data_IF_642285413438
#
_entry.id   IF_642285413438
#
_cell.length_a   1.000
_cell.length_b   1.000
_cell.length_c   1.000
_cell.angle_alpha   90.00
_cell.angle_beta   90.00
_cell.angle_gamma   90.00
#
_symmetry.space_group_name_H-M   'P 1'
#
loop_
_entity.id
_entity.type
_entity.pdbx_description
1 polymer ?
#
# COMPACT_ATOMS: atom_id res chain seq x y z
N UNK A 1 -0.73 -18.11 10.75
CA UNK A 1 0.37 -18.96 10.09
C UNK A 1 0.28 -20.54 10.58
N UNK A 2 -0.04 -21.15 12.04
CA UNK A 2 0.01 -22.17 12.19
C UNK A 2 -1.60 -22.63 11.81
N UNK A 3 -2.59 -22.01 11.60
CA UNK A 3 -3.90 -22.41 11.41
C UNK A 3 -3.40 -22.92 9.70
N UNK A 4 -3.21 -22.04 9.06
CA UNK A 4 -2.97 -22.75 7.38
C UNK A 4 -2.15 -24.40 7.46
N UNK A 5 -1.24 -24.57 8.07
CA UNK A 5 -0.55 -25.80 8.50
C UNK A 5 -1.38 -26.92 9.05
N UNK A 6 -1.99 -26.83 9.76
CA UNK A 6 -3.11 -27.56 10.14
C UNK A 6 -3.92 -27.75 9.33
N UNK A 7 -4.54 -26.81 8.59
CA UNK A 7 -5.32 -27.05 7.47
C UNK A 7 -5.58 -27.61 6.30
N UNK A 8 -3.85 -27.89 5.92
CA UNK A 8 -3.05 -28.76 4.78
C UNK A 8 -2.95 -29.70 5.12
N UNK A 9 -2.18 -29.75 6.19
CA UNK A 9 -1.68 -31.23 6.77
C UNK A 9 -2.30 -32.09 7.47
N UNK A 10 -3.24 -32.07 8.08
CA UNK A 10 -4.40 -32.82 8.73
C UNK A 10 -5.15 -33.18 7.75
N UNK A 11 -5.77 -32.73 6.12
CA UNK A 11 -6.58 -33.49 5.37
C UNK A 11 -5.64 -33.61 4.22
N UNK A 12 -4.24 -33.46 4.35
CA UNK A 12 -3.56 -34.51 3.56
C UNK A 12 -3.01 -36.24 4.21
N UNK A 13 -2.86 -35.88 5.23
CA UNK A 13 -3.33 -36.98 6.13
C UNK A 13 -4.65 -38.07 5.63
N UNK A 14 -5.44 -37.20 5.64
CA UNK A 14 -6.78 -38.34 5.85
C UNK A 14 -6.82 -38.47 4.15
N UNK A 15 -6.45 -37.86 3.17
CA UNK A 15 -6.35 -38.41 1.32
C UNK A 15 -5.56 -39.24 1.46
N UNK A 16 -4.09 -39.27 2.02
CA UNK A 16 -2.82 -40.19 2.17
C UNK A 16 -3.97 -41.66 2.57
N UNK A 17 -4.21 -41.27 3.58
CA UNK A 17 -5.24 -42.76 4.02
C UNK A 17 -6.35 -43.38 2.95
N UNK A 18 -7.02 -42.62 2.77
CA UNK A 18 -8.54 -42.68 1.95
C UNK A 18 -8.01 -43.28 -0.09
N UNK A 19 -6.92 -42.54 -0.02
CA UNK A 19 -6.79 -43.09 -1.52
C UNK A 19 -5.34 -43.96 -1.00
N UNK A 20 -5.26 -45.11 -1.58
CA UNK A 20 -4.33 -46.27 -1.02
C UNK A 20 -3.29 -45.83 -2.21
N UNK A 21 -3.33 -45.39 -3.71
CA UNK A 21 -2.77 -45.03 -4.69
C UNK A 21 -2.08 -43.61 -4.93
N UNK A 22 -2.01 -43.05 -3.45
CA UNK A 22 -1.64 -41.62 -3.10
C UNK A 22 -0.61 -41.59 -2.16
N UNK A 23 0.54 -41.22 -2.19
CA UNK A 23 1.58 -40.42 -1.28
C UNK A 23 0.97 -39.71 -0.15
N UNK A 24 1.48 -39.60 0.88
CA UNK A 24 1.42 -38.52 1.28
C UNK A 24 1.64 -36.91 1.07
N UNK A 25 2.81 -36.96 0.21
CA UNK A 25 3.17 -35.69 -0.62
C UNK A 25 2.08 -35.30 -2.13
N UNK A 26 2.01 -36.22 -2.59
CA UNK A 26 0.34 -36.26 -3.90
C UNK A 26 -0.91 -35.67 -2.68
N UNK A 27 -1.06 -36.26 -1.73
CA UNK A 27 -2.18 -35.59 -1.02
C UNK A 27 -1.99 -34.51 -0.57
N UNK A 28 -0.87 -33.71 -0.01
CA UNK A 28 -0.18 -32.47 0.22
C UNK A 28 -0.20 -31.49 -0.90
N UNK A 29 0.27 -32.00 -2.02
CA UNK A 29 -0.01 -31.60 -3.19
C UNK A 29 -1.14 -30.84 -3.87
N UNK A 30 -2.36 -32.10 -3.41
CA UNK A 30 -3.31 -32.17 -3.88
C UNK A 30 -4.12 -30.63 -3.22
N UNK A 31 -3.83 -30.99 -1.79
CA UNK A 31 -4.41 -30.06 -1.10
C UNK A 31 -4.32 -28.58 -1.55
N UNK A 32 -2.85 -28.50 -1.67
CA UNK A 32 -1.98 -26.91 -2.04
C UNK A 32 -3.06 -26.82 -2.98
N UNK A 33 -3.03 -27.59 -4.44
CA UNK A 33 -2.94 -26.93 -5.49
C UNK A 33 -4.85 -26.67 -5.62
N UNK A 34 -5.42 -27.23 -5.07
CA UNK A 34 -7.09 -27.11 -4.50
C UNK A 34 -7.52 -26.11 -4.13
N UNK A 35 -6.47 -25.86 -2.98
CA UNK A 35 -6.98 -24.64 -2.03
C UNK A 35 -6.60 -23.45 -2.07
N UNK A 36 -5.12 -23.46 -3.15
CA UNK A 36 -5.36 -22.14 -3.82
C UNK A 36 -5.67 -22.24 -5.49
N UNK A 37 -6.34 -23.25 -6.02
CA UNK A 37 -7.49 -22.79 -6.82
C UNK A 37 -6.50 -22.78 -8.38
N UNK A 38 -5.34 -23.47 -8.09
CA UNK A 38 -5.06 -23.63 -9.16
C UNK A 38 -5.42 -24.90 -10.02
N UNK A 39 -6.04 -26.03 -9.21
CA UNK A 39 -6.85 -27.09 -9.70
C UNK A 39 -6.67 -27.68 -10.88
N UNK A 40 -4.79 -28.23 -11.37
CA UNK A 40 -4.62 -28.84 -12.34
C UNK A 40 -5.33 -30.32 -12.66
N UNK A 41 -6.42 -30.76 -11.66
CA UNK A 41 -6.79 -31.84 -11.49
C UNK A 41 -6.14 -33.33 -12.16
N UNK A 42 -5.08 -33.35 -12.25
CA UNK A 42 -4.45 -34.56 -12.08
C UNK A 42 -4.58 -35.49 -11.12
N UNK A 43 -4.62 -35.17 -9.96
CA UNK A 43 -5.10 -35.61 -8.54
C UNK A 43 -6.88 -35.39 -8.23
N UNK A 44 -7.46 -36.61 -8.41
CA UNK A 44 -9.29 -36.62 -8.00
C UNK A 44 -9.26 -38.04 -7.17
N UNK A 45 -9.41 -37.78 -5.86
CA UNK A 45 -9.92 -38.30 -5.01
C UNK A 45 -11.07 -39.31 -5.44
N UNK A 46 -11.32 -40.40 -5.41
CA UNK A 46 -12.49 -41.13 -6.09
C UNK A 46 -12.22 -41.56 -7.26
N UNK A 47 -11.76 -41.41 -7.85
CA UNK A 47 -10.89 -41.99 -9.01
C UNK A 47 -10.91 -43.38 -9.37
N UNK A 48 -10.23 -44.25 -8.53
CA UNK A 48 -10.06 -45.34 -8.43
C UNK A 48 -11.47 -46.14 -8.71
N UNK A 49 -11.33 -47.67 -10.02
CA UNK A 49 -11.94 -48.47 -10.42
C UNK A 49 -13.13 -48.84 -9.52
N UNK A 50 -12.39 -49.40 -8.14
CA UNK A 50 -12.67 -50.74 -7.21
C UNK A 50 -13.41 -49.92 -6.05
N UNK A 51 -13.55 -48.55 -6.03
CA UNK A 51 -14.61 -48.06 -4.49
C UNK A 51 -16.04 -48.02 -4.61
N UNK A 52 -16.09 -48.68 -3.65
CA UNK A 52 -18.10 -48.58 -2.96
C UNK A 52 -18.14 -47.25 -3.17
N UNK A 53 -19.54 -46.87 -3.11
CA UNK A 53 -19.97 -45.31 -3.21
C UNK A 53 -18.90 -44.32 -3.52
N UNK A 54 -18.74 -44.52 -4.45
CA UNK A 54 -17.51 -43.06 -5.50
C UNK A 54 -18.78 -41.88 -5.49
N UNK A 55 -19.84 -42.04 -6.05
CA UNK A 55 -20.47 -40.34 -5.69
C UNK A 55 -20.77 -39.82 -4.65
N UNK A 56 -21.00 -40.94 -3.45
CA UNK A 56 -21.23 -39.68 -2.50
C UNK A 56 -19.61 -39.14 -1.53
N UNK A 57 -18.24 -40.37 -2.53
CA UNK A 57 -17.12 -40.17 -1.46
C UNK A 57 -16.89 -38.68 -2.65
N UNK A 58 -17.09 -38.73 -4.14
CA UNK A 58 -16.96 -37.28 -4.48
C UNK A 58 -17.98 -35.88 -4.15
N UNK A 59 -19.06 -35.82 -3.54
CA UNK A 59 -19.86 -35.14 -2.94
C UNK A 59 -18.98 -34.69 -1.84
N UNK A 60 -18.76 -36.01 -1.02
CA UNK A 60 -18.04 -35.23 0.37
C UNK A 60 -16.75 -34.58 -0.25
N UNK A 61 -15.73 -35.05 -0.80
CA UNK A 61 -14.57 -34.53 -1.25
C UNK A 61 -14.78 -32.73 -1.53
N UNK A 62 -16.07 -32.50 -2.24
CA UNK A 62 -16.38 -31.12 -2.60
C UNK A 62 -16.93 -30.28 -2.38
N UNK A 63 -17.98 -31.02 -0.49
CA UNK A 63 -18.31 -29.80 0.86
C UNK A 63 -16.84 -29.83 1.52
N UNK A 64 -15.89 -30.87 1.55
CA UNK A 64 -14.87 -30.37 2.07
C UNK A 64 -13.72 -29.45 1.18
N UNK A 65 -14.13 -29.39 0.16
CA UNK A 65 -12.95 -28.79 -0.37
C UNK A 65 -13.65 -26.81 -0.50
N UNK A 66 -14.75 -26.64 -0.29
CA UNK A 66 -15.80 -26.04 -0.35
C UNK A 66 -15.35 -24.87 0.87
N UNK A 67 -15.86 -25.82 2.04
CA UNK A 67 -15.44 -24.80 3.53
C UNK A 67 -13.81 -25.16 3.76
N UNK A 68 -13.04 -25.88 3.03
CA UNK A 68 -11.91 -25.83 3.28
C UNK A 68 -10.86 -24.07 2.52
N UNK A 69 -11.82 -24.39 1.21
CA UNK A 69 -11.53 -23.00 0.78
C UNK A 69 -11.76 -21.77 1.08
N UNK A 70 -13.18 -21.57 1.71
CA UNK A 70 -13.71 -20.09 2.33
C UNK A 70 -13.03 -20.35 3.71
N UNK A 71 -12.07 -21.39 4.64
CA UNK A 71 -11.36 -21.10 5.47
C UNK A 71 -9.94 -20.50 5.24
N UNK A 72 -9.23 -21.01 3.79
CA UNK A 72 -8.20 -20.42 3.38
C UNK A 72 -8.28 -19.01 2.97
N UNK A 73 -9.24 -18.63 1.98
CA UNK A 73 -10.01 -17.53 1.59
C UNK A 73 -10.06 -16.32 2.91
N UNK A 74 -10.72 -16.60 3.87
CA UNK A 74 -10.86 -16.20 5.64
C UNK A 74 -9.47 -15.45 5.62
N UNK A 75 -8.57 -16.64 5.57
CA UNK A 75 -7.32 -16.50 6.29
C UNK A 75 -6.37 -15.69 5.38
N UNK A 76 -6.45 -15.44 3.73
CA UNK A 76 -6.05 -14.53 2.45
C UNK A 76 -7.01 -13.65 3.39
N UNK A 77 -7.81 -12.82 3.40
CA UNK A 77 -8.61 -11.69 3.75
C UNK A 77 -7.58 -10.75 5.25
N UNK A 78 -7.73 -11.64 6.08
CA UNK A 78 -7.34 -11.41 7.34
C UNK A 78 -6.00 -10.93 7.08
N UNK A 79 -4.96 -12.06 6.58
CA UNK A 79 -3.61 -11.36 6.45
C UNK A 79 -3.29 -10.91 5.00
N UNK A 80 -4.19 -9.40 4.22
CA UNK A 80 -4.40 -8.39 4.14
C UNK A 80 -4.48 -7.60 4.56
N UNK A 81 -5.34 -7.82 5.76
CA UNK A 81 -6.37 -6.48 6.20
C UNK A 81 -4.42 -6.44 7.04
N UNK A 82 -4.10 -7.10 7.26
CA UNK A 82 -2.63 -6.23 8.20
C UNK A 82 -1.53 -6.07 7.23
N UNK A 83 -1.73 -5.10 6.67
CA UNK A 83 -0.83 -4.22 5.56
C UNK A 83 0.49 -4.24 6.94
N UNK A 84 0.81 -4.36 7.84
CA UNK A 84 2.00 -4.09 8.72
C UNK A 84 3.46 -3.74 8.23
N UNK A 85 3.02 -4.63 6.69
CA UNK A 85 4.12 -4.48 6.02
C UNK A 85 4.00 -3.57 4.49
N UNK A 86 4.14 -2.56 5.25
CA UNK A 86 4.56 -1.03 3.89
C UNK A 86 6.14 -1.49 3.83
N UNK A 87 6.18 -2.97 3.43
CA UNK A 87 7.43 -3.41 2.64
C UNK A 87 7.84 -2.32 1.67
N UNK A 88 6.82 -1.87 1.27
CA UNK A 88 7.35 -0.07 0.52
C UNK A 88 8.15 0.54 1.50
N UNK A 89 7.69 1.21 2.65
CA UNK A 89 8.44 2.42 3.57
C UNK A 89 9.52 1.52 3.71
N UNK A 90 9.28 0.54 4.37
CA UNK A 90 10.79 -0.56 4.81
C UNK A 90 11.92 -0.36 3.60
N UNK A 91 11.65 -0.71 2.37
CA UNK A 91 12.11 -0.37 1.17
C UNK A 91 12.54 0.94 1.37
N UNK A 92 11.81 1.79 1.12
CA UNK A 92 11.81 3.39 1.47
C UNK A 92 12.81 3.68 1.96
N UNK A 93 12.77 3.37 3.27
CA UNK A 93 13.97 3.72 4.71
C UNK A 93 15.00 3.80 4.07
N UNK A 94 14.88 2.30 3.71
CA UNK A 94 16.05 1.76 3.42
C UNK A 94 16.84 2.30 1.71
N UNK A 95 16.11 2.78 1.03
CA UNK A 95 16.16 3.66 -0.07
C UNK A 95 16.92 5.12 -0.18
N UNK A 96 16.32 5.43 1.41
CA UNK A 96 17.03 7.20 1.83
C UNK A 96 18.51 6.86 2.08
N UNK A 97 18.55 5.62 2.93
CA UNK A 97 20.06 5.55 3.87
C UNK A 97 21.36 4.97 2.70
N UNK A 98 20.94 4.99 1.44
CA UNK A 98 21.82 4.53 0.32
C UNK A 98 21.94 5.40 -0.63
N UNK A 99 21.46 6.44 -0.49
CA UNK A 99 21.39 7.67 -1.31
C UNK A 99 21.63 9.20 -0.31
N UNK A 100 22.79 8.64 0.65
CA UNK A 100 23.61 9.82 1.37
C UNK A 100 24.00 10.54 0.57
N UNK A 101 23.92 10.81 -0.16
CA UNK A 101 23.89 12.03 -1.39
C UNK A 101 25.04 12.76 -0.73
N UNK A 102 26.49 12.43 -1.28
CA UNK A 102 28.03 13.59 -0.52
C UNK A 102 27.60 14.99 -0.77
N UNK A 103 26.91 15.09 -1.85
CA UNK A 103 26.42 16.40 -1.95
C UNK A 103 25.69 17.40 -1.01
N UNK A 104 25.05 16.94 -0.24
CA UNK A 104 24.50 17.56 1.06
C UNK A 104 25.03 17.40 2.48
N UNK A 105 26.41 16.98 2.59
CA UNK A 105 27.62 17.39 3.32
C UNK A 105 28.81 18.23 3.23
N UNK A 106 28.88 18.21 1.58
CA UNK A 106 29.85 19.54 1.38
C UNK A 106 28.73 21.02 1.49
N UNK A 107 28.01 21.03 1.32
CA UNK A 107 27.03 22.25 1.64
C UNK A 107 26.99 22.64 3.29
N UNK A 108 27.24 21.81 4.13
CA UNK A 108 27.78 22.07 6.07
C UNK A 108 29.20 22.33 5.69
N UNK A 109 29.68 23.68 5.41
CA UNK A 109 30.95 24.59 5.93
C UNK A 109 30.51 24.68 7.45
N UNK A 110 31.35 23.99 8.35
CA UNK A 110 31.34 24.87 9.48
C UNK A 110 32.18 26.29 9.47
N UNK A 111 30.86 27.15 9.43
CA UNK A 111 31.09 28.71 10.00
C UNK A 111 30.54 29.13 8.19
N UNK A 112 29.21 29.58 7.80
CA UNK A 112 29.33 30.75 7.11
C UNK A 112 27.14 31.23 7.39
N UNK A 113 27.48 32.29 7.40
CA UNK A 113 25.84 32.91 8.29
C UNK A 113 25.36 33.58 7.61
N UNK A 114 24.08 32.70 7.53
CA UNK A 114 22.38 34.12 6.67
C UNK A 114 21.48 33.21 5.59
N UNK A 115 20.81 33.25 5.04
CA UNK A 115 19.82 34.33 5.74
C UNK A 115 18.05 33.45 5.99
N UNK A 116 17.40 33.70 7.24
CA UNK A 116 16.38 33.55 7.63
C UNK A 116 15.43 33.81 6.73
N UNK A 117 14.56 33.58 5.66
CA UNK A 117 13.67 34.01 4.71
C UNK A 117 12.83 33.03 4.27
N UNK A 118 11.54 33.28 5.21
CA UNK A 118 10.03 32.30 4.18
C UNK A 118 8.70 32.79 5.44
N UNK A 119 9.18 32.20 6.55
CA UNK A 119 8.52 32.06 7.54
C UNK A 119 8.03 32.79 8.84
N UNK A 120 8.25 34.67 7.93
CA UNK A 120 7.60 35.61 9.37
C UNK A 120 7.00 36.93 8.81
N UNK A 121 6.17 36.62 7.35
CA UNK A 121 5.72 37.58 6.61
C UNK A 121 3.91 37.51 6.79
N UNK A 122 3.20 36.54 7.61
CA UNK A 122 1.84 36.52 7.19
C UNK A 122 1.10 36.39 8.55
N UNK A 123 1.57 36.20 9.85
CA UNK A 123 1.10 36.96 10.92
C UNK A 123 0.94 38.11 11.55
N UNK A 124 1.33 38.96 11.16
CA UNK A 124 1.40 40.64 11.51
C UNK A 124 0.40 41.60 10.84
N UNK A 125 -0.37 41.23 9.85
CA UNK A 125 -1.22 41.98 8.75
C UNK A 125 -2.58 41.97 9.11
N UNK A 126 -3.39 41.22 10.22
CA UNK A 126 -4.72 41.56 10.57
C UNK A 126 -4.67 42.36 11.70
N UNK A 127 -4.11 42.51 12.72
CA UNK A 127 -3.98 43.40 13.99
C UNK A 127 -4.05 44.91 13.47
N UNK A 128 -3.72 45.59 12.42
CA UNK A 128 -3.50 47.24 12.34
C UNK A 128 -4.20 47.72 11.39
N UNK A 129 -5.92 47.60 11.01
CA UNK A 129 -6.71 48.35 10.50
C UNK A 129 -7.19 49.15 11.84
N UNK A 130 -6.65 50.49 11.89
CA UNK A 130 -6.47 51.57 12.98
C UNK A 130 -6.56 52.75 11.95
N UNK A 131 -7.74 52.89 11.49
CA UNK A 131 -8.41 54.26 10.98
C UNK A 131 -7.58 55.59 11.28
N UNK A 132 -8.55 56.71 9.96
CA UNK A 132 -7.99 58.20 9.51
C UNK A 132 -6.19 58.88 9.79
N UNK A 133 -6.28 59.54 8.80
CA UNK A 133 -7.43 60.67 8.35
C UNK A 133 -6.56 61.40 7.31
N UNK A 134 -7.23 62.15 6.52
CA UNK A 134 -7.15 63.54 5.49
C UNK A 134 -5.96 64.05 5.29
N UNK A 135 -5.69 64.56 3.95
CA UNK A 135 -5.00 65.69 3.57
C UNK A 135 -4.95 65.64 2.21
N UNK A 136 -5.64 65.77 1.56
CA UNK A 136 -5.55 66.53 0.41
C UNK A 136 -5.04 67.80 0.18
N UNK A 137 -3.75 67.90 -0.45
CA UNK A 137 -3.36 69.49 -0.92
C UNK A 137 -1.42 69.04 -1.38
N UNK A 138 -2.08 69.15 -3.05
CA UNK A 138 -1.03 69.19 -3.84
C UNK A 138 -0.98 70.36 -4.55
N UNK A 139 -0.07 71.65 -4.47
CA UNK A 139 -0.35 72.74 -5.27
C UNK A 139 0.59 72.40 -6.85
N UNK A 140 -0.34 73.14 -7.58
CA UNK A 140 -0.38 73.26 -8.96
C UNK A 140 1.00 74.21 -9.08
N UNK A 141 2.19 73.75 -9.96
CA UNK A 141 3.12 74.40 -10.71
C UNK A 141 2.51 75.50 -11.79
N UNK A 142 2.60 76.85 -11.52
CA UNK A 142 2.48 77.50 -12.71
C UNK A 142 3.26 77.55 -13.68
N UNK A 143 3.40 77.49 -15.11
CA UNK A 143 4.57 77.89 -15.85
C UNK A 143 4.09 78.83 -16.76
N UNK A 144 4.66 80.18 -16.34
CA UNK A 144 4.19 81.11 -17.39
C UNK A 144 4.94 81.47 -18.88
N UNK A 145 4.48 81.28 -19.55
CA UNK A 145 5.07 81.55 -21.42
C UNK A 145 3.99 82.74 -21.96
N UNK A 146 5.11 83.73 -22.52
CA UNK A 146 4.08 84.62 -23.02
C UNK A 146 3.62 84.64 -24.29
N UNK A 147 2.04 85.49 -24.13
CA UNK A 147 1.53 85.41 -25.84
C UNK A 147 2.33 86.19 -26.45
N UNK A 148 2.23 85.44 -27.83
CA UNK A 148 2.39 86.16 -29.06
C UNK A 148 1.56 86.12 -29.94
N UNK A 149 0.51 86.39 -30.23
CA UNK A 149 -0.26 86.75 -31.22
C UNK A 149 -0.12 87.68 -32.39
N UNK A 150 0.59 87.34 -33.67
CA UNK A 150 0.69 88.25 -34.77
C UNK A 150 -0.60 88.41 -35.15
N UNK A 151 -0.91 89.61 -36.27
CA UNK A 151 -2.10 89.83 -36.79
C UNK A 151 -1.88 88.45 -38.39
#
# INVERSE_FOLDING_TARGET
MFQVGVFVLVPAGVFATLEPEWDYLDSLYYCIISLTTIGLGDYIPGDSPNQPYRPLYKVGTTVYLLVGLTFMMLTLTVFYDIPQLNFGLFFLMRSDETTGDPEKARLQTPGAVGPKYTQQLDDGRRAVVRVKSRRDDSPSPEDTTPVHARP
#
